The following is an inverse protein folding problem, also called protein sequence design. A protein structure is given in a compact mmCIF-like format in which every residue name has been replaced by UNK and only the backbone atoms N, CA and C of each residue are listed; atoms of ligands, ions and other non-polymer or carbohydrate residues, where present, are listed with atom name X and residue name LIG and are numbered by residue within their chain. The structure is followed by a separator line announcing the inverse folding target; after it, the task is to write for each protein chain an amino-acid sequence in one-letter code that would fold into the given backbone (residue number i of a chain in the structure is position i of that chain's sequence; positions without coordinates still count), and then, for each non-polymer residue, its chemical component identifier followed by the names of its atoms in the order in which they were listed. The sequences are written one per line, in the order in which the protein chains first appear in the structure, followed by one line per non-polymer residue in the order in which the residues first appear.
data_IF_056566225957
#
_entry.id   IF_056566225957
#
_cell.length_a   1.000
_cell.length_b   1.000
_cell.length_c   1.000
_cell.angle_alpha   90.00
_cell.angle_beta   90.00
_cell.angle_gamma   90.00
#
_symmetry.space_group_name_H-M   'P 1'
#
loop_
_entity.id
_entity.type
_entity.pdbx_description
1 polymer ?
#
# COMPACT_ATOMS: atom_id res chain seq x y z
N UNK A 1 -20.63 2.93 0.18
CA UNK A 1 -19.34 2.69 -1.15
C UNK A 1 -18.54 3.40 0.16
N UNK A 2 -17.37 2.72 0.76
CA UNK A 2 -16.57 3.34 1.75
C UNK A 2 -15.45 3.82 1.32
N UNK A 3 -14.53 4.50 1.73
CA UNK A 3 -13.17 5.03 1.20
C UNK A 3 -12.01 5.06 1.96
N UNK A 4 -11.26 4.49 1.56
CA UNK A 4 -9.91 5.09 3.16
C UNK A 4 -9.26 5.99 2.22
N UNK A 5 -9.33 6.97 2.84
CA UNK A 5 -8.36 8.37 2.54
C UNK A 5 -6.88 8.18 3.15
N UNK A 6 -5.48 7.63 2.38
CA UNK A 6 -4.21 8.03 2.67
C UNK A 6 -3.42 9.41 2.09
N UNK A 7 -2.77 9.51 2.70
CA UNK A 7 -2.11 11.09 2.33
C UNK A 7 -0.39 11.01 1.84
N UNK A 8 0.06 11.09 1.31
CA UNK A 8 1.61 10.60 1.19
C UNK A 8 2.13 11.65 0.32
N UNK A 9 3.78 12.08 0.58
CA UNK A 9 4.79 12.58 -0.21
C UNK A 9 5.50 11.99 -1.34
N UNK A 10 4.76 11.63 -2.76
CA UNK A 10 5.62 11.11 -3.42
C UNK A 10 5.51 11.81 -4.83
N UNK A 11 6.94 11.61 -5.40
CA UNK A 11 7.64 12.24 -6.89
C UNK A 11 8.32 10.44 -6.76
N UNK A 12 8.22 10.22 -8.19
CA UNK A 12 9.40 8.89 -8.15
C UNK A 12 9.37 7.85 -7.32
N UNK A 13 8.43 7.77 -6.35
CA UNK A 13 8.31 6.97 -5.57
C UNK A 13 7.26 6.39 -4.97
N UNK A 14 7.88 4.89 -4.32
CA UNK A 14 6.50 4.33 -4.02
C UNK A 14 6.04 3.87 -2.53
N UNK A 15 4.79 3.57 -2.23
CA UNK A 15 4.49 3.26 -0.79
C UNK A 15 3.51 2.48 -0.84
N UNK A 16 3.47 1.94 0.53
CA UNK A 16 2.55 0.74 0.71
C UNK A 16 1.80 0.38 1.87
N UNK A 17 0.89 -0.45 1.90
CA UNK A 17 -0.17 -1.00 2.90
C UNK A 17 -0.07 -2.33 3.20
N UNK A 18 0.74 -2.95 4.34
CA UNK A 18 0.90 -4.40 4.51
C UNK A 18 -0.59 -4.77 5.47
N UNK A 19 -0.81 -5.45 5.49
CA UNK A 19 -2.03 -6.43 6.11
C UNK A 19 -1.68 -7.49 6.81
N UNK A 20 -1.90 -7.03 8.08
CA UNK A 20 -1.62 -8.49 9.63
C UNK A 20 -0.36 -7.19 10.44
N UNK A 21 -0.09 -8.35 11.56
CA UNK A 21 1.08 -7.81 12.35
C UNK A 21 2.65 -8.37 11.97
N UNK A 22 3.14 -7.29 12.43
CA UNK A 22 4.97 -7.56 11.95
C UNK A 22 4.92 -7.01 10.37
N UNK A 23 5.88 -7.12 10.11
CA UNK A 23 6.40 -7.19 8.35
C UNK A 23 6.58 -8.27 7.90
N UNK A 24 6.31 -9.72 8.48
CA UNK A 24 6.26 -10.80 7.36
C UNK A 24 5.05 -11.28 7.23
N UNK A 25 4.96 -12.26 6.08
CA UNK A 25 3.84 -12.92 5.35
C UNK A 25 2.32 -12.15 5.52
N UNK A 26 2.55 -11.14 5.44
CA UNK A 26 1.58 -10.21 4.71
C UNK A 26 1.33 -9.88 3.64
N UNK A 27 0.06 -10.07 3.50
CA UNK A 27 -0.17 -9.25 1.98
C UNK A 27 -0.38 -7.52 2.13
N UNK A 28 -0.01 -7.11 1.04
CA UNK A 28 0.36 -5.79 0.53
C UNK A 28 0.23 -5.12 -0.61
N UNK A 29 -0.60 -4.04 -0.50
CA UNK A 29 -0.87 -2.97 -1.69
C UNK A 29 0.45 -2.22 -1.78
N UNK A 30 0.93 -1.60 -3.16
CA UNK A 30 1.96 -0.99 -2.99
C UNK A 30 1.70 -0.11 -4.42
N UNK A 31 1.59 0.90 -4.11
CA UNK A 31 1.34 2.25 -4.97
C UNK A 31 2.35 2.80 -5.41
N UNK A 32 3.01 2.67 -6.91
CA UNK A 32 3.48 3.18 -7.64
C UNK A 32 3.65 4.58 -7.93
N UNK A 33 4.11 6.01 -7.56
CA UNK A 33 4.40 6.86 -8.80
C UNK A 33 5.28 7.17 -9.26
N UNK A 34 5.34 6.99 -10.84
CA UNK A 34 6.37 7.54 -11.48
C UNK A 34 5.97 8.38 -12.93
N UNK A 35 6.50 9.61 -12.92
CA UNK A 35 6.37 10.55 -14.17
C UNK A 35 4.87 11.28 -13.68
N UNK A 36 4.25 10.94 -12.08
CA UNK A 36 2.80 11.34 -12.15
C UNK A 36 1.97 10.60 -12.63
N UNK A 37 2.14 9.10 -12.99
CA UNK A 37 0.81 7.84 -13.41
C UNK A 37 1.43 6.89 -11.79
N UNK A 38 0.22 6.91 -11.58
CA UNK A 38 -0.35 6.19 -10.54
C UNK A 38 -0.42 4.37 -10.81
N UNK A 39 0.24 3.48 -10.62
CA UNK A 39 0.33 2.28 -10.45
C UNK A 39 0.24 1.54 -9.47
N UNK A 40 -0.41 -0.07 -9.86
CA UNK A 40 -0.67 -0.35 -8.15
C UNK A 40 -0.66 -2.02 -8.39
N UNK A 41 0.13 -2.42 -7.48
CA UNK A 41 0.07 -3.69 -7.61
C UNK A 41 0.07 -4.69 -6.19
N UNK A 42 -0.52 -5.87 -6.18
CA UNK A 42 -0.44 -6.43 -4.99
C UNK A 42 0.50 -7.79 -5.02
N UNK A 43 0.75 -7.97 -3.94
CA UNK A 43 1.93 -9.52 -3.65
C UNK A 43 1.74 -9.72 -1.86
N UNK A 44 2.62 -10.69 -1.85
CA UNK A 44 3.27 -11.16 -0.12
C UNK A 44 4.08 -10.91 0.34
N UNK A 45 4.52 -11.20 1.36
CA UNK A 45 5.74 -10.64 2.35
C UNK A 45 6.22 -12.26 2.78
N UNK A 46 7.40 -12.62 2.44
CA UNK A 46 7.42 -14.29 2.99
C UNK A 46 8.33 -14.23 4.66
N UNK A 47 9.03 -12.73 4.31
CA UNK A 47 10.00 -12.77 5.53
C UNK A 47 10.10 -10.69 5.31
N UNK A 48 11.55 -10.62 6.32
CA UNK A 48 12.19 -9.48 6.55
C UNK A 48 12.84 -9.57 4.70
N UNK A 49 11.72 -9.42 3.72
CA UNK A 49 12.46 -8.83 2.45
C UNK A 49 11.11 -8.53 1.57
N UNK A 50 11.80 -8.00 0.08
CA UNK A 50 10.93 -7.76 -0.71
C UNK A 50 9.39 -8.55 -0.94
N UNK A 51 8.53 -7.94 -1.29
CA UNK A 51 7.40 -8.64 -1.94
C UNK A 51 7.33 -8.80 -2.96
N UNK A 52 6.83 -10.67 -2.91
CA UNK A 52 6.76 -11.44 -4.30
C UNK A 52 5.50 -10.81 -4.64
N UNK A 53 5.67 -10.16 -5.88
CA UNK A 53 4.15 -9.69 -6.36
C UNK A 53 3.21 -10.51 -7.28
N UNK A 54 1.85 -10.12 -7.05
CA UNK A 54 0.73 -11.03 -7.74
C UNK A 54 1.19 -11.23 -9.40
N UNK A 55 0.60 -12.28 -10.13
CA UNK A 55 0.43 -11.78 -11.80
C UNK A 55 -0.65 -11.24 -12.02
N UNK A 56 -1.87 -10.92 -11.31
CA UNK A 56 -2.55 -9.78 -11.33
C UNK A 56 -3.13 -8.81 -10.16
N UNK A 57 -3.16 -7.76 -10.68
CA UNK A 57 -3.27 -7.04 -9.36
C UNK A 57 -4.84 -7.25 -8.66
N UNK A 58 -5.16 -7.84 -7.42
CA UNK A 58 -5.93 -8.56 -6.69
C UNK A 58 -7.00 -7.35 -5.78
N UNK A 59 -6.76 -6.50 -6.19
CA UNK A 59 -7.73 -5.11 -5.26
C UNK A 59 -8.34 -4.25 -6.85
N UNK A 60 -9.49 -3.85 -6.54
CA UNK A 60 -10.39 -2.77 -7.31
C UNK A 60 -9.95 -1.80 -6.83
N UNK A 61 -9.14 -0.69 -7.61
CA UNK A 61 -8.84 0.80 -7.37
C UNK A 61 -10.07 1.39 -7.97
N UNK A 62 -10.96 2.08 -7.32
CA UNK A 62 -12.28 2.77 -7.67
C UNK A 62 -11.56 4.48 -8.19
N UNK A 63 -10.54 4.33 -7.16
CA UNK A 63 -9.88 6.37 -7.41
C UNK A 63 -8.50 6.05 -6.55
N UNK A 64 -7.40 6.78 -7.70
CA UNK A 64 -5.80 6.97 -7.41
C UNK A 64 -5.98 8.28 -8.16
N UNK A 65 -5.52 9.12 -7.46
CA UNK A 65 -5.34 10.51 -7.97
C UNK A 65 -3.86 11.10 -6.85
N UNK A 66 -3.13 11.75 -7.37
CA UNK A 66 -2.21 12.37 -6.34
C UNK A 66 -1.80 14.56 -6.59
N UNK A 67 -1.84 15.14 -5.59
CA UNK A 67 -2.58 16.55 -5.33
C UNK A 67 -1.19 16.94 -4.82
N UNK A 68 -0.17 17.65 -5.51
CA UNK A 68 1.24 17.89 -5.05
C UNK A 68 1.49 16.77 -4.57
N UNK A 69 2.27 16.68 -3.30
CA UNK A 69 3.11 15.49 -2.39
C UNK A 69 1.76 14.68 -1.76
N UNK A 70 0.39 14.43 -2.00
CA UNK A 70 -0.43 13.76 -1.43
C UNK A 70 -1.14 13.02 -2.51
N UNK A 71 -0.60 11.53 -2.12
CA UNK A 71 -1.62 10.33 -2.91
C UNK A 71 -2.78 10.12 -2.78
N UNK A 72 -3.85 10.40 -3.11
CA UNK A 72 -5.10 10.19 -2.32
C UNK A 72 -5.43 8.47 -3.59
N UNK A 73 -6.31 7.21 -2.50
CA UNK A 73 -6.28 6.36 -3.32
C UNK A 73 -7.33 5.53 -2.57
N UNK A 74 -8.44 5.61 -2.97
CA UNK A 74 -9.59 4.41 -3.10
C UNK A 74 -9.33 2.86 -3.58
N UNK A 75 -9.92 2.15 -2.81
CA UNK A 75 -9.72 0.67 -3.41
C UNK A 75 -10.46 -0.27 -2.34
N UNK A 76 -11.02 -1.40 -2.79
CA UNK A 76 -11.49 -2.44 -2.20
C UNK A 76 -10.86 -3.83 -2.36
N UNK A 77 -10.59 -4.40 -1.23
CA UNK A 77 -9.48 -5.85 -1.51
C UNK A 77 -10.50 -7.06 -1.09
N UNK A 78 -10.11 -8.19 -1.33
CA UNK A 78 -11.16 -9.31 -1.66
C UNK A 78 -10.72 -10.21 -0.37
N UNK A 79 -9.66 -9.72 0.44
CA UNK A 79 -9.47 -10.77 1.59
C UNK A 79 -10.18 -10.09 2.29
N UNK A 80 -10.43 -10.93 3.89
CA UNK A 80 -11.54 -10.95 5.27
C UNK A 80 -10.68 -9.38 6.10
N UNK A 81 -10.87 -8.08 5.75
CA UNK A 81 -10.68 -7.24 6.50
C UNK A 81 -12.18 -7.16 7.70
N UNK A 82 -13.34 -7.88 7.80
CA UNK A 82 -14.36 -8.09 8.76
C UNK A 82 -13.68 -8.19 10.05
N UNK A 83 -12.84 -8.38 10.34
CA UNK A 83 -12.26 -8.46 11.57
C UNK A 83 -11.18 -7.47 11.67
N UNK A 84 -11.13 -6.28 12.46
CA UNK A 84 -9.93 -5.07 12.22
C UNK A 84 -8.95 -6.25 12.61
N UNK A 85 -7.88 -5.60 11.94
CA UNK A 85 -6.49 -5.94 11.80
C UNK A 85 -5.05 -4.81 11.74
N UNK A 86 -4.13 -5.55 12.54
CA UNK A 86 -2.77 -4.89 12.33
C UNK A 86 -2.38 -4.39 10.89
N UNK A 87 -2.25 -3.17 10.17
CA UNK A 87 -2.12 -2.52 9.09
C UNK A 87 -0.35 -1.50 9.68
N UNK A 88 0.13 -2.14 8.66
CA UNK A 88 1.46 -1.66 8.16
C UNK A 88 2.02 -0.57 6.89
N UNK A 89 2.04 0.79 7.27
CA UNK A 89 1.90 1.75 6.75
C UNK A 89 3.51 2.09 6.27
N UNK A 90 3.94 1.93 5.06
CA UNK A 90 5.04 2.31 4.31
C UNK A 90 5.34 3.57 4.09
N UNK A 91 5.72 4.71 3.92
CA UNK A 91 5.79 5.73 3.93
C UNK A 91 6.20 6.34 2.65
N UNK A 92 7.58 5.76 2.21
CA UNK A 92 8.02 5.76 1.33
C UNK A 92 9.10 4.61 0.69
N UNK A 93 9.74 4.61 -0.42
CA UNK A 93 10.85 3.98 -1.18
C UNK A 93 10.97 5.03 -2.65
N UNK A 94 12.35 4.49 -2.65
CA UNK A 94 12.98 5.00 -3.99
C UNK A 94 12.30 4.08 -5.23
N UNK A 95 12.14 4.66 -6.51
CA UNK A 95 11.54 4.18 -7.88
C UNK A 95 12.78 3.98 -8.77
N UNK A 96 13.54 2.93 -8.92
CA UNK A 96 15.08 2.99 -9.63
C UNK A 96 15.11 2.20 -10.56
N UNK A 97 14.90 2.53 -12.20
CA UNK A 97 14.40 2.21 -13.57
C UNK A 97 13.25 1.02 -13.60
N UNK A 98 12.15 1.87 -12.93
CA UNK A 98 11.03 1.04 -12.86
C UNK A 98 10.71 0.12 -11.75
N UNK A 99 11.93 -0.05 -11.09
CA UNK A 99 11.49 -0.89 -9.55
C UNK A 99 11.66 -0.60 -8.02
N UNK A 100 11.04 -1.64 -7.38
CA UNK A 100 10.77 -0.97 -6.00
C UNK A 100 12.35 -1.07 -5.23
N UNK A 101 12.78 0.27 -5.04
CA UNK A 101 13.97 0.46 -4.10
C UNK A 101 13.63 -0.11 -2.61
N UNK A 102 14.25 -0.03 -1.30
CA UNK A 102 14.45 -0.30 -0.14
C UNK A 102 13.40 1.19 0.14
N UNK A 103 12.37 0.59 1.75
CA UNK A 103 11.62 1.82 2.01
C UNK A 103 12.95 2.67 2.81
N UNK A 104 12.72 3.98 3.09
CA UNK A 104 13.23 5.15 3.79
C UNK A 104 13.12 4.83 5.01
N UNK A 105 11.88 4.42 5.46
CA UNK A 105 11.80 4.85 6.97
C UNK A 105 11.01 3.31 7.63
N UNK A 106 11.30 3.12 8.84
CA UNK A 106 10.54 1.92 9.53
C UNK A 106 8.73 2.57 9.29
N UNK A 107 8.15 0.90 9.15
CA UNK A 107 7.07 1.35 8.72
C UNK A 107 6.10 1.75 9.95
N UNK A 108 5.01 2.34 10.11
CA UNK A 108 4.12 2.58 11.23
C UNK A 108 2.58 1.35 10.93
N UNK A 109 2.71 0.81 12.17
CA UNK A 109 1.55 -0.39 12.83
C UNK A 109 0.75 0.53 13.43
N UNK A 110 -0.69 0.29 12.67
CA UNK A 110 -1.51 0.62 13.42
C UNK A 110 -2.77 -0.43 13.69
N UNK A 111 -3.11 -0.77 15.01
CA UNK A 111 -3.37 -2.06 15.39
C UNK A 111 -5.02 -1.95 15.14
N UNK A 112 -5.97 -2.79 15.30
CA UNK A 112 -7.44 -2.79 15.42
C UNK A 112 -8.05 -1.61 14.11
N UNK A 113 -7.06 -1.66 13.17
CA UNK A 113 -8.31 -1.50 11.86
C UNK A 113 -8.96 -1.96 11.22
N UNK A 114 -10.07 -1.67 10.80
CA UNK A 114 -11.67 -2.37 10.63
C UNK A 114 -11.68 -1.57 9.49
N UNK A 115 -12.45 -2.53 8.11
CA UNK A 115 -13.14 -2.15 7.29
C UNK A 115 -13.79 -0.83 7.33
N UNK A 116 -14.70 -1.13 8.03
CA UNK A 116 -15.35 0.17 8.38
C UNK A 116 -14.74 1.39 9.02
N UNK A 117 -13.77 1.61 9.18
CA UNK A 117 -12.51 3.17 9.71
C UNK A 117 -11.77 3.12 8.64
N UNK A 118 -11.71 2.80 7.77
CA UNK A 118 -11.55 3.12 6.53
C UNK A 118 -12.41 4.03 5.60
N UNK A 119 -12.26 5.45 6.43
CA UNK A 119 -13.53 6.60 5.67
C UNK A 119 -12.38 7.67 4.47
#
# INVERSE_FOLDING_TARGET
MEHCKFSIRIYNQWTAIGFGPGMSNLNVIVFMVQNGQITTRTGRTTGYGPPVFDNQNNINVSMANHSGSTLNALFSVPWNVRNCQAMNFVQSGPINNGQMGVHTSRPDQVNNVCASQCR
#
